data_IF_676238662480
#
_entry.id   IF_676238662480
#
_cell.length_a   1.000
_cell.length_b   1.000
_cell.length_c   1.000
_cell.angle_alpha   90.00
_cell.angle_beta   90.00
_cell.angle_gamma   90.00
#
_symmetry.space_group_name_H-M   'P 1'
#
loop_
_entity.id
_entity.type
_entity.pdbx_description
1 polymer ?
#
# COMPACT_ATOMS: atom_id res chain seq x y z
N UNK A 1 26.00 9.23 -8.27
CA UNK A 1 24.90 7.91 -9.14
C UNK A 1 25.25 7.81 -10.18
N UNK A 2 25.25 6.57 -11.12
CA UNK A 2 25.92 6.27 -12.51
C UNK A 2 24.62 5.33 -12.28
N UNK A 3 24.05 5.44 -13.87
CA UNK A 3 23.07 4.47 -14.60
C UNK A 3 23.99 3.39 -15.70
N UNK A 4 23.64 2.23 -15.39
CA UNK A 4 24.15 1.44 -16.48
C UNK A 4 22.55 0.94 -16.97
N UNK A 5 22.73 0.36 -18.67
CA UNK A 5 21.47 -0.12 -19.14
C UNK A 5 21.96 -1.53 -19.80
N UNK A 6 21.64 -2.61 -18.66
CA UNK A 6 21.89 -3.95 -19.02
C UNK A 6 20.62 -4.76 -18.80
N UNK A 7 20.58 -6.49 -19.07
CA UNK A 7 19.90 -7.00 -19.27
C UNK A 7 20.70 -7.97 -17.98
N UNK A 8 19.74 -8.08 -16.53
CA UNK A 8 20.10 -9.06 -15.47
C UNK A 8 20.27 -10.55 -15.65
N UNK A 9 20.15 -11.00 -16.84
CA UNK A 9 20.46 -12.53 -17.66
C UNK A 9 21.81 -12.45 -18.09
N UNK A 10 22.23 -10.96 -18.36
CA UNK A 10 23.44 -11.10 -19.36
C UNK A 10 24.79 -11.26 -17.99
N UNK A 11 25.05 -12.11 -17.79
CA UNK A 11 25.92 -12.07 -16.49
C UNK A 11 27.38 -11.65 -16.67
N UNK A 12 28.00 -11.74 -17.94
CA UNK A 12 29.15 -11.09 -18.15
C UNK A 12 28.74 -9.54 -18.44
N UNK A 13 27.73 -8.58 -18.48
CA UNK A 13 27.64 -7.44 -18.49
C UNK A 13 27.80 -6.85 -16.78
N UNK A 14 26.76 -7.71 -16.05
CA UNK A 14 26.91 -7.58 -14.44
C UNK A 14 28.18 -7.80 -13.92
N UNK A 15 28.97 -8.76 -14.05
CA UNK A 15 30.06 -9.16 -13.41
C UNK A 15 30.93 -8.17 -13.88
N UNK A 16 31.26 -7.37 -15.01
CA UNK A 16 31.92 -6.20 -14.91
C UNK A 16 31.69 -4.44 -14.94
N UNK A 17 30.07 -4.76 -14.62
CA UNK A 17 29.88 -3.59 -13.69
C UNK A 17 29.66 -3.89 -12.15
N UNK A 18 29.91 -5.11 -11.68
CA UNK A 18 30.21 -4.97 -10.33
C UNK A 18 31.74 -4.89 -10.16
N UNK A 19 32.82 -5.01 -10.90
CA UNK A 19 33.83 -5.48 -11.00
C UNK A 19 34.29 -3.68 -11.04
N UNK A 20 34.24 -3.12 -11.83
CA UNK A 20 34.44 -1.93 -12.17
C UNK A 20 34.28 -1.12 -11.07
N UNK A 21 32.25 -0.70 -10.67
CA UNK A 21 32.37 -0.28 -9.85
C UNK A 21 32.88 -0.37 -8.61
N UNK A 22 33.52 -1.47 -8.17
CA UNK A 22 33.70 -2.35 -7.07
C UNK A 22 32.47 -2.27 -6.13
N UNK A 23 31.66 -3.02 -6.39
CA UNK A 23 30.10 -3.22 -5.86
C UNK A 23 30.47 -3.94 -4.69
N UNK A 24 30.03 -3.54 -3.31
CA UNK A 24 30.07 -4.36 -2.37
C UNK A 24 28.29 -4.84 -1.92
N UNK A 25 27.60 -4.34 -2.58
CA UNK A 25 26.17 -4.81 -1.80
C UNK A 25 24.83 -5.09 -3.22
N UNK A 26 24.61 -5.64 -3.23
CA UNK A 26 23.65 -5.93 -4.33
C UNK A 26 22.26 -5.93 -3.93
N UNK A 27 20.93 -5.01 -4.26
CA UNK A 27 20.06 -4.88 -3.90
C UNK A 27 19.17 -5.53 -5.05
N UNK A 28 18.38 -6.44 -5.10
CA UNK A 28 17.96 -6.82 -6.55
C UNK A 28 16.23 -7.10 -6.78
N UNK A 29 16.12 -6.15 -7.13
CA UNK A 29 14.57 -5.43 -7.07
C UNK A 29 14.05 -5.65 -8.32
N UNK A 30 15.04 -6.39 -9.53
CA UNK A 30 14.47 -6.16 -10.95
C UNK A 30 13.72 -7.67 -11.41
N UNK A 31 12.41 -7.44 -12.03
CA UNK A 31 11.75 -8.73 -11.34
C UNK A 31 10.56 -8.08 -12.52
N UNK A 32 9.71 -8.93 -13.26
CA UNK A 32 8.27 -9.04 -13.71
C UNK A 32 7.59 -9.09 -12.50
N UNK A 33 6.45 -8.02 -12.36
CA UNK A 33 5.19 -8.11 -10.82
C UNK A 33 4.50 -8.04 -11.44
N UNK A 34 3.66 -8.47 -13.04
CA UNK A 34 2.33 -8.19 -12.75
C UNK A 34 1.83 -9.82 -12.39
N UNK A 35 1.07 -10.14 -11.70
CA UNK A 35 0.38 -11.00 -11.48
C UNK A 35 -0.90 -11.54 -12.90
N UNK A 36 -1.52 -10.43 -13.30
CA UNK A 36 -2.57 -10.80 -14.35
C UNK A 36 -1.85 -11.53 -15.91
N UNK A 37 -0.93 -10.28 -16.01
CA UNK A 37 0.11 -10.86 -17.50
C UNK A 37 0.72 -12.37 -17.14
N UNK A 38 1.07 -12.80 -16.03
CA UNK A 38 1.66 -14.25 -15.48
C UNK A 38 0.75 -14.93 -16.20
N UNK A 39 -0.58 -14.99 -16.34
CA UNK A 39 -1.43 -16.33 -17.08
C UNK A 39 -1.29 -16.57 -18.19
N UNK A 40 -0.96 -14.99 -18.88
CA UNK A 40 -0.91 -14.85 -20.23
C UNK A 40 0.71 -15.49 -20.99
N UNK A 41 2.13 -14.89 -20.40
CA UNK A 41 3.18 -14.38 -20.53
C UNK A 41 4.45 -15.12 -19.44
N UNK A 42 3.61 -16.82 -19.01
CA UNK A 42 4.51 -17.12 -17.45
C UNK A 42 6.17 -17.14 -17.54
N UNK A 43 6.02 -17.75 -19.07
CA UNK A 43 7.43 -17.77 -19.36
C UNK A 43 8.43 -17.15 -19.35
N UNK A 44 8.47 -15.83 -19.40
CA UNK A 44 8.59 -13.96 -19.54
C UNK A 44 9.04 -14.19 -18.05
N UNK A 45 8.27 -14.49 -16.96
CA UNK A 45 7.90 -14.62 -15.57
C UNK A 45 9.31 -15.16 -15.23
N UNK A 46 9.78 -16.79 -15.90
CA UNK A 46 10.84 -17.43 -15.72
C UNK A 46 11.80 -16.79 -15.59
N UNK A 47 12.30 -16.61 -17.10
CA UNK A 47 13.09 -15.95 -17.39
C UNK A 47 13.71 -14.59 -16.80
N UNK A 48 12.86 -13.83 -16.47
CA UNK A 48 13.64 -13.01 -15.43
C UNK A 48 13.85 -12.79 -14.04
N UNK A 49 12.42 -13.77 -13.82
CA UNK A 49 12.53 -13.79 -11.89
C UNK A 49 13.29 -15.05 -11.69
N UNK A 50 13.26 -16.01 -12.50
CA UNK A 50 14.15 -17.14 -11.86
C UNK A 50 15.68 -17.16 -12.76
N UNK A 51 15.84 -17.06 -14.34
CA UNK A 51 16.63 -16.90 -14.77
C UNK A 51 17.75 -15.41 -14.64
N UNK A 52 17.17 -14.58 -14.29
CA UNK A 52 17.35 -13.46 -14.09
C UNK A 52 18.56 -13.83 -12.27
N UNK A 53 17.70 -13.86 -11.72
CA UNK A 53 18.09 -13.96 -10.39
C UNK A 53 19.23 -15.07 -10.14
N UNK A 54 19.07 -16.15 -10.96
CA UNK A 54 20.57 -17.09 -10.98
C UNK A 54 21.76 -16.20 -11.71
N UNK A 55 21.09 -15.67 -12.75
CA UNK A 55 22.64 -14.92 -13.44
C UNK A 55 23.22 -14.03 -12.40
N UNK A 56 22.52 -13.05 -11.76
CA UNK A 56 23.08 -12.34 -10.44
C UNK A 56 23.69 -13.23 -9.41
N UNK A 57 23.27 -14.05 -8.96
CA UNK A 57 23.45 -14.56 -7.89
C UNK A 57 24.66 -15.78 -7.90
N UNK A 58 25.11 -15.71 -9.67
CA UNK A 58 26.22 -16.51 -10.39
C UNK A 58 27.29 -15.52 -10.50
N UNK A 59 26.91 -14.27 -11.09
CA UNK A 59 27.60 -12.97 -11.48
C UNK A 59 28.28 -12.62 -10.15
N UNK A 60 27.49 -12.74 -8.51
CA UNK A 60 27.52 -12.19 -7.20
C UNK A 60 28.83 -13.22 -6.97
N UNK A 61 28.48 -14.36 -6.74
CA UNK A 61 29.54 -15.51 -6.71
C UNK A 61 30.97 -15.52 -7.02
N UNK A 62 30.76 -15.31 -7.89
CA UNK A 62 32.40 -14.88 -9.06
C UNK A 62 33.02 -13.61 -8.49
N UNK A 63 32.05 -12.86 -8.39
CA UNK A 63 33.10 -11.07 -7.68
C UNK A 63 33.29 -11.87 -6.18
N UNK A 64 32.68 -12.17 -5.36
CA UNK A 64 32.30 -11.94 -3.72
C UNK A 64 33.11 -13.12 -3.41
N UNK A 65 33.57 -14.33 -4.22
CA UNK A 65 34.09 -15.47 -3.90
C UNK A 65 34.94 -15.66 -4.10
N UNK A 66 35.86 -14.72 -4.39
CA UNK A 66 37.37 -14.96 -5.79
C UNK A 66 38.34 -15.95 -5.38
N UNK A 67 38.61 -16.40 -3.56
CA UNK A 67 39.55 -16.82 -3.19
C UNK A 67 38.99 -18.49 -3.24
N UNK A 68 39.90 -18.99 -3.85
CA UNK A 68 40.08 -21.11 -3.52
C UNK A 68 40.44 -21.16 -2.01
N UNK A 69 39.64 -21.05 -0.98
CA UNK A 69 39.41 -22.30 0.06
C UNK A 69 37.88 -23.42 -0.02
N UNK A 70 38.12 -23.97 -0.76
CA UNK A 70 36.90 -25.29 -0.38
C UNK A 70 36.68 -25.83 0.95
N UNK A 71 37.57 -25.71 1.86
CA UNK A 71 38.04 -25.93 2.95
C UNK A 71 37.88 -24.96 3.93
N UNK A 72 37.75 -23.77 4.12
CA UNK A 72 37.42 -23.05 4.97
C UNK A 72 36.03 -22.40 5.60
N UNK A 73 35.59 -22.92 6.93
CA UNK A 73 34.32 -22.74 7.06
C UNK A 73 34.47 -20.90 7.41
N UNK A 74 33.15 -20.08 6.98
CA UNK A 74 33.51 -18.91 7.42
C UNK A 74 33.42 -18.52 8.96
N UNK A 75 34.35 -18.60 9.45
CA UNK A 75 34.58 -17.61 10.33
C UNK A 75 36.14 -17.68 10.78
N UNK A 76 37.29 -18.59 10.38
CA UNK A 76 38.50 -18.15 10.67
C UNK A 76 39.45 -16.67 9.67
N UNK A 77 39.72 -15.61 10.83
CA UNK A 77 40.02 -14.33 10.49
C UNK A 77 41.66 -14.34 10.60
N UNK A 78 42.12 -15.26 9.29
CA UNK A 78 43.17 -15.47 8.75
C UNK A 78 43.40 -14.27 7.51
N UNK A 79 42.80 -13.69 7.54
CA UNK A 79 43.08 -12.81 6.07
C UNK A 79 43.39 -11.25 6.78
N UNK A 80 43.88 -10.51 5.97
CA UNK A 80 44.57 -9.12 6.09
C UNK A 80 43.00 -8.43 6.40
N UNK A 81 43.44 -7.30 7.66
CA UNK A 81 41.93 -6.75 7.99
C UNK A 81 40.75 -6.34 6.83
N UNK A 82 41.99 -5.92 5.94
CA UNK A 82 40.84 -4.90 5.18
C UNK A 82 40.44 -5.71 3.94
N UNK A 83 40.44 -7.20 3.78
CA UNK A 83 39.62 -8.29 3.16
C UNK A 83 38.73 -9.01 3.93
N UNK A 84 38.74 -8.85 5.25
CA UNK A 84 37.70 -9.39 5.98
C UNK A 84 36.90 -8.22 6.27
N UNK A 85 37.28 -7.14 6.46
CA UNK A 85 35.94 -6.20 6.67
C UNK A 85 35.50 -5.86 5.37
N UNK A 86 36.04 -5.98 4.20
CA UNK A 86 35.48 -5.92 2.68
C UNK A 86 34.02 -7.02 2.83
N UNK A 87 34.35 -8.42 3.25
CA UNK A 87 33.80 -9.56 3.53
C UNK A 87 32.76 -9.35 4.06
N UNK A 88 32.65 -8.72 5.39
CA UNK A 88 31.40 -8.42 6.63
C UNK A 88 30.91 -7.54 6.04
N UNK A 89 31.45 -6.57 5.32
CA UNK A 89 29.90 -5.93 4.10
C UNK A 89 29.21 -6.16 3.32
N UNK A 90 29.96 -7.19 2.61
CA UNK A 90 29.18 -7.81 1.38
C UNK A 90 27.83 -7.96 1.78
N UNK A 91 27.03 -7.51 1.10
CA UNK A 91 25.44 -8.02 1.02
C UNK A 91 25.07 -8.43 -0.25
N UNK A 92 23.97 -9.48 -0.37
CA UNK A 92 23.26 -9.47 -1.36
C UNK A 92 21.57 -9.73 -0.90
N UNK A 93 20.59 -8.48 -1.09
CA UNK A 93 19.76 -8.57 -0.73
C UNK A 93 18.78 -8.94 -2.10
N UNK A 94 17.81 -10.06 -1.69
CA UNK A 94 16.69 -10.48 -2.68
C UNK A 94 15.31 -10.17 -2.25
N UNK A 95 14.86 -9.32 -3.31
CA UNK A 95 13.69 -8.51 -2.98
C UNK A 95 12.48 -9.81 -3.30
N UNK A 96 11.70 -10.28 -2.48
CA UNK A 96 10.60 -11.06 -2.82
C UNK A 96 9.29 -10.54 -2.29
N UNK A 97 7.87 -11.16 -1.86
CA UNK A 97 6.68 -11.03 -1.95
C UNK A 97 5.99 -11.84 -1.01
N UNK A 98 5.07 -11.18 -0.41
CA UNK A 98 4.04 -11.67 0.83
C UNK A 98 3.61 -13.29 -0.09
N UNK A 99 2.90 -12.99 -1.44
CA UNK A 99 2.68 -13.89 -2.30
C UNK A 99 3.08 -15.45 -2.50
N UNK A 100 4.59 -15.49 -2.06
CA UNK A 100 5.10 -17.14 -1.79
C UNK A 100 4.78 -17.74 -1.19
N UNK A 101 4.12 -17.06 0.29
CA UNK A 101 3.23 -18.00 1.26
C UNK A 101 1.71 -18.45 0.53
N UNK A 102 1.65 -17.76 -0.49
CA UNK A 102 0.10 -18.13 -0.78
C UNK A 102 -1.14 -17.78 0.18
N UNK A 103 -2.33 -18.00 0.17
CA UNK A 103 -3.33 -17.60 0.42
C UNK A 103 -3.08 -17.68 2.27
N UNK A 104 -3.74 -16.78 3.09
CA UNK A 104 -3.87 -17.08 4.72
C UNK A 104 -5.33 -17.11 4.75
N UNK A 105 -5.71 -17.95 5.19
CA UNK A 105 -7.79 -17.93 5.61
C UNK A 105 -7.48 -17.44 6.79
N UNK A 106 -8.83 -16.63 6.82
CA UNK A 106 -9.04 -15.84 8.18
C UNK A 106 -8.98 -16.91 9.26
N UNK A 107 -8.78 -16.08 10.27
CA UNK A 107 -8.57 -16.84 11.58
C UNK A 107 -7.51 -17.17 11.76
N UNK A 108 -6.30 -17.61 10.93
CA UNK A 108 -4.90 -18.37 11.00
C UNK A 108 -4.14 -17.46 11.14
N UNK A 109 -2.97 -17.58 12.03
CA UNK A 109 -1.62 -16.97 12.42
C UNK A 109 -1.36 -16.29 11.12
N UNK A 110 -0.62 -15.12 11.14
CA UNK A 110 0.20 -14.37 10.17
C UNK A 110 1.41 -15.20 9.53
N UNK A 111 1.76 -15.40 8.30
CA UNK A 111 2.81 -15.97 7.70
C UNK A 111 4.36 -15.79 8.28
N UNK A 112 4.98 -16.31 8.91
CA UNK A 112 6.33 -16.86 9.70
C UNK A 112 7.46 -16.58 8.86
N UNK A 113 8.55 -16.31 8.60
CA UNK A 113 9.04 -16.02 7.68
C UNK A 113 9.60 -17.94 7.18
N UNK A 114 9.94 -19.14 8.56
CA UNK A 114 10.06 -20.04 8.72
C UNK A 114 9.04 -20.94 8.13
N UNK A 115 7.73 -20.04 7.97
CA UNK A 115 6.40 -20.93 7.28
C UNK A 115 6.82 -21.73 5.88
N UNK A 116 6.03 -22.15 5.71
CA UNK A 116 6.03 -22.83 4.30
C UNK A 116 6.02 -21.78 2.79
N UNK A 117 6.51 -22.37 1.68
CA UNK A 117 5.84 -21.12 0.44
C UNK A 117 5.06 -22.35 -0.27
N UNK A 118 3.64 -21.93 -0.48
CA UNK A 118 2.99 -22.25 -1.10
C UNK A 118 2.52 -21.71 -2.41
N UNK A 119 2.71 -20.99 -3.39
CA UNK A 119 2.58 -20.05 -4.41
C UNK A 119 1.58 -20.35 -5.34
N UNK A 120 0.64 -19.83 -5.36
CA UNK A 120 -0.82 -19.40 -6.02
C UNK A 120 -1.16 -19.92 -7.30
N UNK A 121 -0.13 -18.67 -7.71
CA UNK A 121 -0.02 -18.11 -9.24
C UNK A 121 1.18 -18.08 -10.13
N UNK A 122 1.71 -18.37 -11.19
CA UNK A 122 2.66 -18.17 -12.03
C UNK A 122 3.74 -17.48 -11.58
N UNK A 123 3.13 -15.48 -11.37
CA UNK A 123 4.11 -15.01 -10.86
C UNK A 123 4.49 -15.35 -9.12
N UNK A 124 4.04 -15.61 -8.41
CA UNK A 124 4.23 -16.07 -6.89
C UNK A 124 5.52 -17.55 -7.22
N UNK A 125 5.04 -18.44 -7.76
CA UNK A 125 5.72 -19.46 -8.13
C UNK A 125 7.08 -19.43 -8.65
N UNK A 126 7.44 -18.23 -9.43
CA UNK A 126 8.49 -17.93 -10.09
C UNK A 126 9.60 -17.18 -8.64
N UNK A 127 8.82 -16.14 -8.23
CA UNK A 127 9.66 -15.59 -7.38
C UNK A 127 9.89 -16.90 -5.78
N UNK A 128 9.12 -17.60 -5.74
CA UNK A 128 9.06 -18.96 -4.19
C UNK A 128 10.84 -19.47 -5.39
N UNK A 129 10.59 -20.01 -6.88
CA UNK A 129 11.50 -20.63 -7.44
C UNK A 129 12.89 -19.69 -7.17
N UNK A 130 13.11 -18.40 -7.32
CA UNK A 130 14.09 -17.66 -7.27
C UNK A 130 14.85 -17.96 -5.97
N UNK A 131 13.82 -17.52 -4.89
CA UNK A 131 14.07 -17.92 -3.07
C UNK A 131 14.72 -19.16 -2.78
N UNK A 132 14.50 -20.11 -3.85
CA UNK A 132 15.07 -21.35 -3.33
C UNK A 132 16.90 -21.55 -3.96
N UNK A 133 16.95 -20.50 -5.16
CA UNK A 133 17.97 -20.72 -6.01
C UNK A 133 18.72 -19.50 -4.90
N UNK A 134 18.30 -18.55 -4.14
CA UNK A 134 19.14 -17.74 -3.42
C UNK A 134 19.44 -17.94 -1.87
N UNK A 135 18.66 -19.20 -1.41
CA UNK A 135 19.17 -19.95 -0.33
C UNK A 135 20.06 -21.18 -0.52
N UNK A 136 20.33 -21.91 -1.61
CA UNK A 136 21.22 -22.62 -2.06
C UNK A 136 22.28 -22.49 -2.66
N UNK A 137 22.34 -21.07 -2.75
CA UNK A 137 23.52 -20.18 -2.92
C UNK A 137 23.89 -19.82 -1.62
N UNK A 138 23.49 -19.77 -0.63
CA UNK A 138 24.07 -19.21 0.19
C UNK A 138 24.64 -20.29 1.12
N UNK A 139 23.23 -21.52 1.27
CA UNK A 139 24.46 -22.99 2.19
C UNK A 139 24.94 -23.64 1.24
N UNK A 140 25.62 -23.35 -0.43
CA UNK A 140 26.16 -24.25 -0.97
C UNK A 140 27.82 -23.71 -0.88
N UNK A 141 27.46 -22.05 -1.21
CA UNK A 141 28.70 -21.13 -1.57
C UNK A 141 29.12 -19.96 -0.55
N UNK A 142 28.40 -19.95 0.88
CA UNK A 142 28.56 -19.41 1.73
C UNK A 142 28.53 -17.71 1.30
N UNK A 143 27.36 -17.34 0.17
CA UNK A 143 26.78 -16.72 -0.39
C UNK A 143 26.66 -15.59 0.86
N UNK A 144 26.46 -13.98 0.96
CA UNK A 144 26.25 -13.47 1.75
C UNK A 144 24.55 -12.67 1.18
N UNK A 145 23.74 -13.93 1.66
CA UNK A 145 22.37 -13.67 1.19
C UNK A 145 21.39 -13.13 1.77
N UNK A 146 20.58 -11.99 1.80
CA UNK A 146 19.24 -11.74 2.89
C UNK A 146 18.18 -11.68 2.01
N UNK A 147 17.13 -12.46 2.63
CA UNK A 147 15.80 -12.40 1.46
C UNK A 147 14.49 -11.50 1.92
N UNK A 148 13.88 -10.57 1.45
CA UNK A 148 13.04 -9.80 1.78
C UNK A 148 11.39 -10.12 1.47
N UNK A 149 10.25 -10.14 2.08
CA UNK A 149 9.25 -10.32 1.84
C UNK A 149 8.41 -9.36 2.20
N UNK A 150 7.60 -8.47 1.31
CA UNK A 150 7.16 -7.45 1.38
C UNK A 150 5.67 -7.64 1.09
N UNK A 151 4.58 -7.02 2.14
CA UNK A 151 3.09 -6.72 1.31
C UNK A 151 3.11 -5.93 0.28
N UNK A 152 2.19 -5.80 -0.06
CA UNK A 152 1.41 -4.54 -1.39
C UNK A 152 2.06 -3.08 -1.05
N UNK A 153 3.11 -3.00 -1.88
CA UNK A 153 3.60 -1.36 -2.25
C UNK A 153 2.89 -0.93 -2.51
N UNK A 154 3.05 0.66 -1.99
CA UNK A 154 1.69 2.02 -2.96
C UNK A 154 2.97 2.94 -2.52
N UNK A 155 2.72 3.63 -3.37
CA UNK A 155 2.95 5.37 -3.40
C UNK A 155 3.43 6.07 -4.73
N UNK A 156 3.83 7.65 -5.00
CA UNK A 156 3.76 7.82 -5.95
C UNK A 156 4.96 7.17 -6.96
N UNK A 157 5.27 7.17 -8.21
CA UNK A 157 6.04 6.70 -9.57
C UNK A 157 5.18 5.13 -9.70
N UNK A 158 4.47 4.53 -9.33
CA UNK A 158 4.04 3.22 -9.45
C UNK A 158 3.19 3.79 -11.08
N UNK A 159 3.75 2.22 -11.90
CA UNK A 159 2.92 2.31 -13.55
C UNK A 159 1.42 2.15 -12.88
N UNK A 160 0.90 2.29 -13.90
CA UNK A 160 -0.94 2.35 -13.81
C UNK A 160 -1.49 0.95 -14.17
N UNK A 161 -0.99 -0.33 -14.21
CA UNK A 161 -1.17 -1.08 -13.91
C UNK A 161 -1.96 -2.03 -12.34
N UNK A 162 -1.55 -1.51 -11.50
CA UNK A 162 -1.67 -2.10 -10.00
C UNK A 162 -3.12 -1.00 -9.33
N UNK A 163 -3.38 -1.23 -8.84
CA UNK A 163 -5.27 -1.52 -8.39
C UNK A 163 -5.29 0.46 -7.79
N UNK A 164 -4.52 0.65 -7.09
CA UNK A 164 -4.28 2.15 -6.62
C UNK A 164 -3.84 3.17 -7.51
N UNK A 165 -2.83 3.07 -8.09
CA UNK A 165 -2.11 4.08 -9.83
C UNK A 165 -3.69 3.92 -10.97
N UNK A 166 -3.83 2.85 -10.95
CA UNK A 166 -5.14 2.51 -11.95
C UNK A 166 -6.18 3.10 -11.11
N UNK A 167 -7.00 3.04 -10.40
CA UNK A 167 -8.53 3.41 -9.74
C UNK A 167 -8.05 5.23 -9.44
N UNK A 168 -6.61 5.70 -8.51
CA UNK A 168 -6.41 6.87 -8.87
C UNK A 168 -6.34 8.09 -10.47
N UNK A 169 -5.93 7.11 -11.28
CA UNK A 169 -5.63 7.30 -12.98
C UNK A 169 -7.19 7.53 -13.27
N UNK A 170 -7.61 6.19 -13.36
CA UNK A 170 -9.46 6.75 -13.75
C UNK A 170 -10.11 7.50 -12.92
N UNK A 171 -10.07 7.93 -12.31
CA UNK A 171 -10.69 8.63 -11.50
C UNK A 171 -10.53 10.19 -11.44
N UNK A 172 -8.91 10.18 -11.64
CA UNK A 172 -8.46 11.75 -12.21
C UNK A 172 -9.14 12.28 -13.63
N UNK A 173 -8.74 11.33 -14.74
CA UNK A 173 -9.19 11.21 -15.59
C UNK A 173 -10.58 11.65 -16.77
N UNK A 174 -11.31 11.60 -15.35
CA UNK A 174 -12.65 11.39 -15.33
C UNK A 174 -12.93 12.99 -16.97
N UNK A 175 -12.05 13.65 -16.93
CA UNK A 175 -12.45 14.97 -17.98
C UNK A 175 -11.69 14.58 -19.18
N UNK A 176 -10.90 13.67 -19.25
CA UNK A 176 -10.04 13.19 -20.60
C UNK A 176 -10.09 11.42 -21.13
N UNK A 177 -11.76 10.99 -21.49
CA UNK A 177 -12.20 9.59 -21.53
C UNK A 177 -11.39 9.17 -22.38
N UNK A 178 -10.03 9.76 -23.49
CA UNK A 178 -9.55 9.11 -24.81
C UNK A 178 -7.95 8.76 -24.45
N UNK A 179 -7.00 9.16 -23.22
CA UNK A 179 -6.04 8.92 -23.26
C UNK A 179 -5.74 7.63 -22.37
N UNK A 180 -5.70 6.34 -22.29
CA UNK A 180 -5.82 4.99 -21.51
C UNK A 180 -5.77 4.02 -23.09
N UNK A 181 -4.24 3.92 -23.80
CA UNK A 181 -4.18 3.25 -24.69
C UNK A 181 -4.27 1.57 -23.96
N UNK A 182 -5.12 1.12 -23.47
CA UNK A 182 -5.17 -0.55 -23.86
C UNK A 182 -7.06 -1.23 -23.21
N UNK A 183 -7.79 -0.35 -23.05
CA UNK A 183 -9.03 -1.10 -22.86
C UNK A 183 -9.88 -0.86 -23.45
N UNK A 184 -9.70 -1.74 -24.70
CA UNK A 184 -10.45 -1.46 -25.88
C UNK A 184 -11.44 -3.23 -25.73
N UNK A 185 -11.81 -3.41 -24.63
CA UNK A 185 -12.71 -4.44 -24.50
C UNK A 185 -14.24 -3.74 -24.39
N UNK A 186 -14.29 -2.55 -24.01
CA UNK A 186 -15.82 -2.12 -23.73
C UNK A 186 -15.94 -0.93 -25.40
N UNK A 187 -16.04 -1.19 -26.03
CA UNK A 187 -16.89 -0.78 -27.15
C UNK A 187 -18.04 -0.81 -26.98
N UNK A 188 -18.93 -0.53 -25.83
CA UNK A 188 -20.33 -0.04 -26.51
C UNK A 188 -20.45 1.60 -26.14
N UNK A 189 -19.82 2.18 -27.86
CA UNK A 189 -20.00 3.47 -27.60
C UNK A 189 -21.42 3.92 -27.89
N UNK A 190 -22.74 3.51 -26.70
CA UNK A 190 -23.78 4.41 -26.91
C UNK A 190 -24.46 5.02 -26.23
N UNK A 191 -23.41 5.28 -25.08
CA UNK A 191 -22.97 6.15 -23.89
C UNK A 191 -22.38 6.41 -23.76
N UNK A 192 -22.33 8.20 -24.43
CA UNK A 192 -20.96 9.02 -24.04
C UNK A 192 -21.70 9.27 -22.39
N UNK A 193 -20.67 9.02 -21.63
CA UNK A 193 -20.62 8.83 -19.91
C UNK A 193 -20.25 10.50 -19.99
N UNK A 194 -21.34 11.24 -19.52
CA UNK A 194 -21.00 12.72 -18.52
C UNK A 194 -20.98 12.40 -16.74
N UNK A 195 -20.46 11.20 -16.71
CA UNK A 195 -20.02 11.01 -15.22
C UNK A 195 -18.96 10.47 -15.65
N UNK A 196 -17.91 11.12 -15.11
CA UNK A 196 -16.30 10.68 -15.03
C UNK A 196 -15.92 9.14 -14.47
N UNK A 197 -14.35 9.01 -14.65
CA UNK A 197 -13.57 7.85 -14.01
C UNK A 197 -14.47 6.90 -12.82
N UNK A 198 -13.79 5.76 -13.64
CA UNK A 198 -14.48 4.66 -12.54
C UNK A 198 -13.61 3.77 -12.03
N UNK A 199 -13.87 3.06 -11.05
CA UNK A 199 -13.01 2.09 -10.16
C UNK A 199 -13.41 0.61 -10.72
N UNK A 200 -12.58 -0.58 -11.08
CA UNK A 200 -12.82 -1.49 -11.74
C UNK A 200 -12.96 -2.78 -10.71
N UNK A 201 -13.71 -3.25 -10.22
CA UNK A 201 -13.45 -4.20 -9.27
C UNK A 201 -13.56 -5.52 -9.39
N UNK A 202 -12.67 -6.32 -9.03
CA UNK A 202 -12.72 -7.82 -9.93
C UNK A 202 -13.53 -8.77 -9.12
N UNK A 203 -14.83 -9.55 -9.27
CA UNK A 203 -15.39 -10.39 -8.29
C UNK A 203 -16.27 -9.54 -7.56
N UNK A 204 -16.42 -10.08 -6.07
CA UNK A 204 -16.86 -9.49 -4.95
C UNK A 204 -16.32 -8.04 -4.67
N UNK A 205 -15.41 -7.90 -5.08
CA UNK A 205 -14.07 -6.62 -3.96
C UNK A 205 -14.10 -7.14 -3.03
N UNK A 206 -14.33 -8.42 -2.38
CA UNK A 206 -13.88 -8.91 -0.45
C UNK A 206 -12.74 -9.08 -0.21
N UNK A 207 -11.87 -9.31 -2.14
CA UNK A 207 -10.12 -9.64 -1.72
C UNK A 207 -9.80 -8.52 -0.90
N UNK A 208 -8.80 -9.07 0.25
CA UNK A 208 -8.22 -8.25 0.90
C UNK A 208 -6.48 -8.10 0.82
N UNK A 209 -6.31 -6.90 1.14
CA UNK A 209 -4.39 -6.95 1.09
C UNK A 209 -3.86 -5.69 1.73
N UNK A 210 -3.02 -6.38 2.66
CA UNK A 210 -2.15 -5.36 3.76
C UNK A 210 -1.53 -4.21 2.59
N UNK A 211 -1.74 -3.29 2.90
CA UNK A 211 -0.82 -2.06 2.08
C UNK A 211 0.38 -1.42 3.15
N UNK A 212 1.63 -0.95 2.17
CA UNK A 212 2.51 -0.80 2.73
C UNK A 212 3.03 0.78 1.67
N UNK A 213 3.88 1.94 2.75
CA UNK A 213 3.92 2.58 1.91
C UNK A 213 5.84 2.64 1.15
N UNK A 214 5.37 2.99 0.40
CA UNK A 214 6.89 2.63 -0.60
C UNK A 214 8.23 3.47 0.28
N UNK A 215 7.90 4.54 1.11
CA UNK A 215 8.91 5.12 1.44
C UNK A 215 9.47 4.10 2.70
N UNK A 216 8.08 3.78 3.80
CA UNK A 216 8.37 2.91 5.02
C UNK A 216 9.48 1.50 4.10
N UNK A 217 8.97 1.06 2.85
CA UNK A 217 9.69 -0.12 2.44
C UNK A 217 11.01 0.25 1.92
N UNK A 218 11.67 1.41 1.60
CA UNK A 218 12.68 1.72 1.56
C UNK A 218 13.34 2.10 2.71
N UNK A 219 12.59 2.50 3.70
CA UNK A 219 13.42 2.38 4.94
C UNK A 219 13.84 0.94 5.59
N UNK A 220 12.67 -0.02 5.00
CA UNK A 220 12.97 -1.44 5.64
C UNK A 220 14.03 -1.90 5.23
N UNK A 221 14.25 -1.75 3.78
CA UNK A 221 15.74 -2.24 3.19
C UNK A 221 16.76 -1.68 3.85
N UNK A 222 16.80 -0.29 3.81
CA UNK A 222 17.80 0.27 4.87
C UNK A 222 18.53 -0.41 5.99
N UNK A 223 17.51 -0.76 7.05
CA UNK A 223 17.69 -1.08 7.96
C UNK A 223 17.89 -2.21 8.07
N UNK A 224 17.79 -3.03 7.01
CA UNK A 224 17.83 -4.88 6.61
C UNK A 224 19.44 -4.67 6.28
N UNK A 225 19.62 -3.55 5.36
CA UNK A 225 20.77 -3.40 4.66
C UNK A 225 22.08 -3.46 5.85
N UNK A 226 21.89 -2.72 7.16
CA UNK A 226 22.97 -2.47 7.79
C UNK A 226 22.99 -2.97 9.09
N UNK A 227 21.75 -3.55 9.70
CA UNK A 227 21.63 -4.56 11.04
C UNK A 227 20.64 -5.86 10.41
N UNK A 228 20.54 -6.61 9.35
CA UNK A 228 20.37 -7.83 8.68
C UNK A 228 21.10 -8.91 8.78
N UNK A 229 20.58 -9.62 9.57
CA UNK A 229 21.81 -11.09 9.76
C UNK A 229 21.68 -11.60 8.32
N UNK A 230 22.98 -12.21 7.94
CA UNK A 230 23.39 -12.84 6.65
C UNK A 230 22.76 -14.44 6.77
N UNK A 231 21.82 -14.94 5.46
CA UNK A 231 21.54 -16.13 5.83
C UNK A 231 19.31 -16.10 5.95
N UNK A 232 19.39 -14.58 6.88
CA UNK A 232 18.28 -14.52 7.22
C UNK A 232 16.75 -14.15 5.91
N UNK A 233 15.53 -14.31 6.90
CA UNK A 233 14.80 -13.53 5.70
C UNK A 233 13.84 -12.91 6.88
N UNK A 234 13.53 -12.15 6.06
CA UNK A 234 13.09 -10.54 6.66
C UNK A 234 11.04 -10.24 6.22
N UNK A 235 10.18 -10.55 6.79
CA UNK A 235 8.90 -9.98 6.34
C UNK A 235 8.92 -8.53 6.72
N UNK A 236 8.28 -7.74 5.46
CA UNK A 236 8.24 -6.56 5.38
C UNK A 236 6.47 -6.18 5.30
N UNK A 237 6.03 -5.87 6.51
CA UNK A 237 4.11 -5.74 6.62
C UNK A 237 3.91 -4.71 7.06
N UNK A 238 2.49 -3.93 6.83
CA UNK A 238 2.08 -2.76 7.54
C UNK A 238 1.03 -3.32 8.45
N UNK A 239 0.18 -2.68 9.05
CA UNK A 239 -0.83 -2.96 10.16
C UNK A 239 -2.56 -3.03 9.18
N UNK A 240 -2.11 -2.41 8.21
CA UNK A 240 -3.62 -2.11 7.26
C UNK A 240 -3.80 -2.45 6.05
N UNK A 241 -4.57 -3.99 6.62
CA UNK A 241 -5.51 -4.34 5.56
C UNK A 241 -6.61 -4.02 5.14
N UNK A 242 -7.15 -4.23 3.57
CA UNK A 242 -8.37 -3.39 3.35
C UNK A 242 -8.91 -4.20 2.17
N UNK A 243 -9.86 -4.13 1.95
CA UNK A 243 -10.48 -4.78 0.55
C UNK A 243 -10.50 -3.45 -0.17
N UNK A 244 -10.61 -4.81 -1.56
CA UNK A 244 -10.47 -3.40 -2.84
C UNK A 244 -11.79 -2.90 -2.86
N UNK A 245 -13.29 -3.43 -2.20
CA UNK A 245 -13.82 -2.34 -2.01
C UNK A 245 -13.94 -1.40 -0.88
N UNK A 246 -13.25 -1.61 -0.17
CA UNK A 246 -12.91 -0.05 0.70
C UNK A 246 -11.72 0.97 0.15
N UNK A 247 -11.04 -0.04 0.09
CA UNK A 247 -9.82 0.97 -1.47
C UNK A 247 -10.47 1.89 -2.22
N UNK A 248 -11.50 1.35 -3.01
CA UNK A 248 -12.22 2.13 -3.79
C UNK A 248 -12.61 2.92 -3.68
N UNK A 249 -13.65 2.85 -2.29
CA UNK A 249 -14.69 3.69 -1.75
C UNK A 249 -13.69 4.89 -1.00
N UNK A 250 -12.64 4.72 -0.37
CA UNK A 250 -12.05 5.91 0.30
C UNK A 250 -10.93 6.65 -0.74
N UNK A 251 -10.99 6.11 -1.98
CA UNK A 251 -10.06 6.89 -3.15
C UNK A 251 -11.45 7.80 -3.88
N UNK A 252 -12.58 7.35 -4.18
CA UNK A 252 -13.64 8.24 -4.60
C UNK A 252 -13.82 9.07 -3.43
N UNK A 253 -13.92 8.83 -2.77
CA UNK A 253 -14.42 10.09 -1.28
C UNK A 253 -13.39 11.17 -1.37
N UNK A 254 -12.20 11.14 -1.23
CA UNK A 254 -10.98 11.71 -1.47
C UNK A 254 -10.61 12.55 -3.00
N UNK A 255 -11.00 11.58 -4.29
CA UNK A 255 -10.45 12.19 -5.53
C UNK A 255 -11.66 13.37 -5.72
N UNK A 256 -12.83 12.64 -5.90
CA UNK A 256 -13.87 12.85 -6.70
C UNK A 256 -14.80 14.36 -5.77
N UNK A 257 -14.42 15.52 -6.64
CA UNK A 257 -15.32 17.07 -5.87
C UNK A 257 -16.56 16.55 -5.35
N UNK A 258 -17.17 16.94 -4.47
CA UNK A 258 -18.44 17.05 -4.00
C UNK A 258 -18.92 17.73 -4.53
N UNK A 259 -19.29 18.17 -5.71
CA UNK A 259 -20.40 19.19 -6.35
C UNK A 259 -21.28 19.40 -5.04
N UNK A 260 -20.65 20.86 -4.36
CA UNK A 260 -21.78 21.86 -3.64
C UNK A 260 -23.27 21.93 -4.26
N UNK A 261 -24.13 21.47 -3.85
CA UNK A 261 -25.72 21.47 -3.37
C UNK A 261 -25.89 23.24 -4.81
N UNK A 262 -26.28 23.46 -5.36
CA UNK A 262 -26.27 24.72 -5.81
C UNK A 262 -27.37 25.06 -5.63
N UNK A 263 -27.62 26.39 -4.74
CA UNK A 263 -28.98 27.14 -4.17
C UNK A 263 -29.52 27.65 -5.15
N UNK A 264 -30.30 26.67 -5.06
CA UNK A 264 -31.64 26.76 -6.36
C UNK A 264 -32.87 25.96 -6.12
N UNK A 265 -33.30 25.75 -4.96
CA UNK A 265 -34.55 25.52 -4.41
C UNK A 265 -34.76 26.42 -3.24
N UNK A 266 -35.42 27.41 -3.47
CA UNK A 266 -36.22 28.09 -2.17
C UNK A 266 -36.99 27.28 -1.42
N UNK A 267 -36.46 25.90 -0.72
CA UNK A 267 -37.62 25.72 0.98
C UNK A 267 -37.76 26.89 1.42
N UNK A 268 -39.48 27.14 0.82
CA UNK A 268 -39.93 27.83 1.92
C UNK A 268 -39.97 27.11 3.29
N UNK A 269 -39.27 27.70 4.63
CA UNK A 269 -39.31 27.54 5.25
C UNK A 269 -40.76 27.06 5.98
N UNK A 270 -41.99 26.27 6.10
CA UNK A 270 -43.18 26.72 6.74
C UNK A 270 -43.32 27.74 7.89
N UNK A 271 -43.49 28.94 7.81
CA UNK A 271 -43.81 29.63 9.09
C UNK A 271 -44.44 29.02 10.16
N UNK A 272 -44.17 28.79 11.25
CA UNK A 272 -44.67 28.04 12.06
C UNK A 272 -45.49 29.21 13.16
N UNK A 273 -46.84 29.89 12.58
CA UNK A 273 -47.48 29.84 13.55
C UNK A 273 -47.48 29.54 15.25
N UNK A 274 -46.63 30.18 16.01
CA UNK A 274 -46.93 29.85 17.43
C UNK A 274 -48.44 29.89 18.02
N UNK A 275 -49.22 29.06 19.04
CA UNK A 275 -50.32 29.49 19.92
C UNK A 275 -49.89 30.42 20.73
N UNK A 276 -50.45 31.35 21.10
CA UNK A 276 -50.73 33.00 21.85
C UNK A 276 -50.56 32.23 23.22
N UNK A 277 -49.16 32.69 23.99
CA UNK A 277 -48.92 32.18 25.15
C UNK A 277 -49.65 33.36 26.22
N UNK A 278 -50.83 32.44 26.75
CA UNK A 278 -51.54 33.21 27.83
C UNK A 278 -50.82 32.86 29.25
N UNK A 279 -49.90 33.37 29.65
CA UNK A 279 -49.69 33.98 30.87
C UNK A 279 -48.97 35.05 30.92
N UNK A 280 -48.93 35.66 32.75
CA UNK A 280 -48.20 37.14 32.41
C UNK A 280 -46.23 37.52 32.95
N UNK A 281 -46.28 37.99 32.70
CA UNK A 281 -44.62 38.14 32.98
C UNK A 281 -44.15 38.21 34.55
N UNK A 282 -43.28 37.52 34.53
CA UNK A 282 -42.24 37.66 35.94
C UNK A 282 -40.86 37.61 35.52
N UNK A 283 -39.96 38.61 35.76
CA UNK A 283 -38.96 38.40 35.73
C UNK A 283 -38.04 38.70 34.66
N UNK A 284 -38.08 39.91 33.83
CA UNK A 284 -36.63 40.52 33.77
C UNK A 284 -35.73 40.11 32.99
N UNK A 285 -35.76 40.33 31.96
CA UNK A 285 -34.62 40.41 31.01
C UNK A 285 -34.81 40.52 29.65
N UNK A 286 -34.81 41.78 28.87
CA UNK A 286 -34.91 42.09 27.77
C UNK A 286 -34.51 41.30 26.52
N UNK A 287 -34.64 40.92 25.15
CA UNK A 287 -34.75 39.79 24.54
C UNK A 287 -34.08 40.78 23.60
N UNK A 288 -32.56 40.39 23.19
CA UNK A 288 -31.82 41.23 22.33
C UNK A 288 -32.51 40.91 20.84
N UNK A 289 -32.83 42.29 20.20
CA UNK A 289 -32.81 42.22 18.45
C UNK A 289 -31.69 41.79 17.57
N UNK A 290 -31.23 41.90 16.80
CA UNK A 290 -30.19 41.42 16.28
C UNK A 290 -29.49 42.46 15.34
N UNK A 291 -28.32 42.99 15.75
CA UNK A 291 -27.44 43.98 15.51
C UNK A 291 -26.86 43.75 14.54
N UNK A 292 -26.75 44.46 13.29
CA UNK A 292 -26.04 44.48 12.08
C UNK A 292 -24.75 45.01 11.64
N UNK A 293 -23.60 44.26 11.90
CA UNK A 293 -22.18 44.41 11.39
C UNK A 293 -21.76 45.82 11.25
N UNK A 294 -20.46 45.62 11.64
CA UNK A 294 -19.43 46.60 11.92
C UNK A 294 -17.89 46.59 12.70
N UNK A 295 -17.28 45.81 11.85
CA UNK A 295 -15.62 46.62 12.14
C UNK A 295 -14.49 46.50 13.41
N UNK A 296 -14.00 45.49 12.99
CA UNK A 296 -12.42 45.93 13.42
C UNK A 296 -11.99 45.67 15.28
N UNK A 297 -10.87 45.54 15.26
CA UNK A 297 -9.65 45.76 16.51
C UNK A 297 -9.58 44.75 17.85
N UNK A 298 -8.07 43.75 17.62
CA UNK A 298 -7.69 43.20 18.47
C UNK A 298 -7.88 42.58 20.42
N UNK A 299 -6.94 42.09 20.70
CA UNK A 299 -6.02 41.89 21.89
C UNK A 299 -7.28 40.91 22.70
N UNK A 300 -6.41 40.51 23.95
CA UNK A 300 -5.25 40.22 23.88
C UNK A 300 -5.75 39.10 25.77
N UNK A 301 -4.89 38.26 26.27
CA UNK A 301 -4.90 37.62 27.32
C UNK A 301 -5.76 36.64 27.50
N UNK A 302 -5.49 35.75 28.43
CA UNK A 302 -4.63 34.72 29.09
C UNK A 302 -5.03 33.67 29.81
N UNK A 303 -4.48 32.60 30.13
CA UNK A 303 -4.15 31.76 31.30
C UNK A 303 -5.72 30.80 31.25
N UNK A 304 -5.46 29.43 32.00
CA UNK A 304 -4.25 28.48 32.49
C UNK A 304 -5.67 27.24 32.89
N UNK A 305 -4.47 26.16 32.92
CA UNK A 305 -4.66 24.90 33.98
C UNK A 305 -5.73 23.71 33.28
N UNK A 306 -5.11 22.92 33.14
CA UNK A 306 -4.98 21.91 33.79
C UNK A 306 -6.34 20.72 33.79
N UNK A 307 -6.82 19.55 32.97
CA UNK A 307 -7.39 18.55 33.79
C UNK A 307 -6.72 17.28 32.57
N UNK A 308 -5.95 16.08 32.80
CA UNK A 308 -5.18 14.62 32.38
C UNK A 308 -6.22 13.69 32.67
N UNK A 309 -6.85 13.10 31.66
CA UNK A 309 -6.77 11.24 31.35
C UNK A 309 -8.52 11.05 32.15
N UNK A 310 -8.81 9.72 31.63
CA UNK A 310 -8.07 8.97 30.79
C UNK A 310 -8.91 8.77 29.91
N UNK A 311 -8.48 7.58 29.05
CA UNK A 311 -8.90 6.68 27.68
C UNK A 311 -9.82 5.39 28.40
N UNK A 312 -11.12 4.99 27.52
CA UNK A 312 -11.50 3.52 27.70
C UNK A 312 -11.96 3.50 26.70
N UNK A 313 -12.06 2.38 26.35
CA UNK A 313 -12.43 1.90 25.01
C UNK A 313 -14.13 1.42 25.02
N UNK A 314 -14.69 1.51 24.12
CA UNK A 314 -14.94 0.07 23.12
C UNK A 314 -15.96 0.55 22.13
N UNK A 315 -15.94 -0.20 20.94
CA UNK A 315 -16.58 -0.69 19.82
C UNK A 315 -18.20 -0.71 20.28
N UNK A 316 -19.28 -0.33 19.96
CA UNK A 316 -20.27 -0.88 19.49
C UNK A 316 -21.28 0.07 18.58
N UNK A 317 -21.47 -0.37 17.17
CA UNK A 317 -22.22 -0.06 16.61
C UNK A 317 -23.61 -0.91 16.96
N UNK A 318 -24.33 -0.22 17.31
CA UNK A 318 -26.00 -1.29 17.76
C UNK A 318 -26.46 -0.27 16.88
N UNK A 319 -27.09 -0.65 15.68
CA UNK A 319 -28.19 0.15 15.15
C UNK A 319 -29.75 -0.75 15.49
N UNK A 320 -30.10 0.11 17.19
CA UNK A 320 -31.23 0.03 17.39
C UNK A 320 -31.96 0.89 16.85
N UNK A 321 -33.25 0.20 15.53
CA UNK A 321 -34.35 1.12 15.17
C UNK A 321 -35.14 0.96 16.21
N UNK A 322 -35.53 1.37 16.94
CA UNK A 322 -36.68 1.97 17.94
C UNK A 322 -37.18 3.64 18.12
N UNK A 323 -37.69 3.57 17.12
CA UNK A 323 -39.01 4.88 16.95
C UNK A 323 -38.84 5.67 18.38
N UNK A 324 -38.37 7.11 18.10
CA UNK A 324 -39.26 8.24 17.73
C UNK A 324 -38.72 9.73 18.71
N UNK A 325 -38.77 10.75 17.45
CA UNK A 325 -38.28 11.98 17.82
C UNK A 325 -36.79 12.29 16.57
N UNK A 326 -36.85 12.22 15.73
CA UNK A 326 -36.00 12.97 14.76
C UNK A 326 -35.40 13.88 14.91
N UNK A 327 -34.87 14.53 14.55
CA UNK A 327 -34.42 15.86 15.11
C UNK A 327 -33.74 16.46 13.25
N UNK A 328 -34.29 17.21 12.91
CA UNK A 328 -33.95 17.69 11.64
C UNK A 328 -32.49 18.10 11.40
N UNK A 329 -31.91 18.31 12.15
CA UNK A 329 -29.94 17.90 12.13
C UNK A 329 -29.34 16.87 11.67
N UNK A 330 -29.73 16.10 12.02
CA UNK A 330 -29.26 14.22 11.43
C UNK A 330 -29.83 13.77 10.47
N UNK A 331 -30.77 14.25 9.32
CA UNK A 331 -31.48 13.93 8.19
C UNK A 331 -30.15 14.53 7.26
N UNK A 332 -30.01 15.61 7.82
CA UNK A 332 -28.88 16.20 6.55
C UNK A 332 -27.61 15.45 6.65
N UNK A 333 -26.71 14.67 7.27
CA UNK A 333 -25.91 14.17 8.17
C UNK A 333 -26.18 12.91 7.08
N UNK A 334 -27.36 11.96 7.55
CA UNK A 334 -28.28 10.89 6.80
C UNK A 334 -27.78 11.02 5.51
N UNK A 335 -28.78 11.87 5.19
CA UNK A 335 -28.68 12.39 3.43
C UNK A 335 -27.44 12.41 2.86
N UNK A 336 -26.41 13.58 3.25
CA UNK A 336 -25.17 13.37 2.69
C UNK A 336 -24.27 11.94 2.89
N UNK A 337 -24.53 11.04 3.81
CA UNK A 337 -24.19 9.94 3.86
C UNK A 337 -24.61 9.09 2.63
N UNK A 338 -25.95 9.05 2.84
CA UNK A 338 -26.63 8.12 1.70
C UNK A 338 -26.64 8.88 0.08
N UNK A 339 -26.17 10.20 0.28
CA UNK A 339 -25.90 10.86 -1.51
C UNK A 339 -24.20 10.30 -1.69
N UNK A 340 -23.02 10.65 -0.58
CA UNK A 340 -22.27 9.85 -0.56
C UNK A 340 -21.58 8.17 -0.76
N UNK A 341 -22.39 7.47 -0.23
CA UNK A 341 -22.67 5.98 -0.74
C UNK A 341 -23.62 5.88 -2.31
N UNK A 342 -24.67 6.51 -2.83
CA UNK A 342 -24.81 6.49 -3.88
C UNK A 342 -23.60 7.35 -4.99
N UNK A 343 -23.35 8.18 -4.62
CA UNK A 343 -21.77 8.35 -5.75
C UNK A 343 -20.79 7.85 -5.80
N UNK A 344 -20.62 6.90 -4.42
CA UNK A 344 -19.49 6.40 -4.30
C UNK A 344 -19.58 4.61 -5.28
N UNK A 345 -20.79 3.88 -4.96
CA UNK A 345 -21.39 3.06 -5.77
C UNK A 345 -21.53 3.63 -7.72
N UNK A 346 -21.90 4.55 -7.62
CA UNK A 346 -22.20 4.98 -9.81
C UNK A 346 -21.01 5.06 -10.08
N UNK A 347 -19.51 5.15 -9.07
CA UNK A 347 -18.48 5.20 -9.49
C UNK A 347 -17.61 3.92 -9.39
N UNK A 348 -18.32 3.01 -9.11
CA UNK A 348 -17.72 1.52 -8.77
C UNK A 348 -18.37 0.72 -9.67
N UNK A 349 -17.32 -0.46 -10.65
CA UNK A 349 -17.78 -1.24 -11.95
C UNK A 349 -17.55 -2.79 -11.61
N UNK A 350 -18.44 -3.51 -11.64
CA UNK A 350 -17.98 -4.91 -11.32
C UNK A 350 -17.85 -5.69 -12.33
N UNK A 351 -16.41 -6.26 -12.64
CA UNK A 351 -15.90 -6.81 -13.91
C UNK A 351 -15.49 -8.69 -13.20
N UNK A 352 -15.28 -9.10 -14.20
CA UNK A 352 -14.95 -10.54 -14.47
C UNK A 352 -13.62 -10.95 -13.34
N UNK A 353 -14.43 -12.13 -12.29
CA UNK A 353 -13.03 -12.08 -11.94
C UNK A 353 -11.68 -12.49 -12.43
N UNK A 354 -10.71 -12.40 -11.72
CA UNK A 354 -9.08 -12.97 -11.94
C UNK A 354 -9.42 -14.39 -12.18
N UNK A 355 -8.68 -15.07 -12.63
CA UNK A 355 -8.55 -16.75 -13.10
C UNK A 355 -8.43 -17.35 -11.86
N UNK A 356 -7.17 -16.64 -11.01
CA UNK A 356 -7.13 -17.18 -9.27
C UNK A 356 -7.05 -15.73 -8.65
N UNK A 357 -7.61 -15.59 -7.56
CA UNK A 357 -7.26 -14.44 -6.72
C UNK A 357 -7.58 -15.05 -5.37
N UNK A 358 -6.27 -14.97 -4.52
CA UNK A 358 -6.14 -15.28 -3.16
C UNK A 358 -6.78 -14.28 -2.56
N UNK A 359 -7.36 -14.50 -1.20
CA UNK A 359 -8.33 -13.32 -0.41
C UNK A 359 -7.17 -12.50 0.30
N UNK A 360 -6.36 -12.82 0.75
CA UNK A 360 -5.64 -12.33 2.23
C UNK A 360 -4.05 -12.49 2.31
N UNK A 361 -3.14 -11.84 2.05
CA UNK A 361 -1.47 -12.43 2.43
C UNK A 361 -0.88 -11.75 3.80
N UNK A 362 -1.35 -12.40 4.98
CA UNK A 362 -0.75 -11.66 6.16
C UNK A 362 0.98 -12.15 6.51
N UNK A 363 1.27 -11.23 7.01
CA UNK A 363 2.66 -11.74 7.35
C UNK A 363 3.07 -11.09 8.72
N UNK A 364 3.67 -12.18 9.20
CA UNK A 364 4.12 -11.48 10.82
C UNK A 364 5.51 -11.00 10.69
N UNK A 365 5.73 -9.59 11.31
CA UNK A 365 6.88 -8.84 10.93
C UNK A 365 7.30 -8.63 12.43
N UNK A 366 7.17 -9.58 13.49
CA UNK A 366 8.23 -8.92 14.52
C UNK A 366 9.69 -9.42 14.52
N UNK A 367 10.14 -10.26 13.29
CA UNK A 367 11.79 -10.62 13.45
C UNK A 367 11.73 -8.70 13.02
N UNK A 368 11.54 -8.04 12.21
CA UNK A 368 11.96 -6.79 11.52
C UNK A 368 12.20 -5.66 12.28
N UNK A 369 10.79 -5.64 13.34
CA UNK A 369 10.40 -4.86 14.36
C UNK A 369 11.54 -5.20 15.71
N UNK A 370 12.22 -6.00 15.62
CA UNK A 370 13.29 -5.94 16.67
C UNK A 370 14.76 -6.20 16.37
N UNK A 371 15.04 -5.33 14.47
CA UNK A 371 15.78 -4.60 14.24
C UNK A 371 15.61 -2.76 14.67
N UNK A 372 14.22 -2.29 15.07
CA UNK A 372 14.57 -1.26 14.84
C UNK A 372 13.59 -0.22 13.97
N UNK A 373 13.36 -1.42 12.96
CA UNK A 373 12.14 -0.82 11.88
C UNK A 373 10.87 -0.71 12.32
N UNK A 374 9.94 0.19 11.99
CA UNK A 374 8.59 0.16 12.02
C UNK A 374 8.11 1.41 11.04
N UNK A 375 6.96 0.91 10.58
CA UNK A 375 6.16 1.60 9.74
C UNK A 375 5.69 3.03 10.19
N UNK A 376 6.11 4.27 9.30
CA UNK A 376 6.29 5.62 9.78
C UNK A 376 4.99 6.13 9.35
N UNK A 377 5.20 5.69 7.89
CA UNK A 377 3.64 6.87 6.92
C UNK A 377 2.55 6.26 7.30
N UNK A 378 1.50 6.78 7.94
CA UNK A 378 0.13 6.85 8.23
C UNK A 378 -0.80 6.25 6.72
N UNK A 379 -1.27 5.33 6.94
CA UNK A 379 -2.33 5.22 5.72
C UNK A 379 -2.44 6.30 5.18
N UNK A 380 -3.53 6.89 5.53
CA UNK A 380 -3.96 8.18 5.22
C UNK A 380 -3.30 9.60 4.73
N UNK A 381 -2.47 9.54 5.19
CA UNK A 381 -1.29 10.28 4.75
C UNK A 381 -0.68 10.07 3.13
N UNK A 382 -0.34 8.28 3.03
CA UNK A 382 0.10 7.68 2.11
C UNK A 382 -0.36 8.01 1.07
N UNK A 383 -2.17 7.90 0.98
CA UNK A 383 -2.91 8.20 0.12
C UNK A 383 -2.34 9.57 -0.40
N UNK A 384 -2.79 10.48 0.59
CA UNK A 384 -2.82 11.98 0.16
C UNK A 384 -1.37 12.22 -0.93
N UNK A 385 -0.31 11.52 -0.66
CA UNK A 385 1.08 12.01 -0.85
C UNK A 385 1.21 11.06 -2.41
N UNK A 386 0.40 9.79 -2.49
CA UNK A 386 -0.03 9.19 -4.05
C UNK A 386 -0.61 10.00 -5.35
N UNK A 387 -1.54 10.37 -4.34
CA UNK A 387 -2.73 11.06 -5.45
C UNK A 387 -2.36 12.53 -5.84
N UNK A 388 -1.39 13.24 -5.21
CA UNK A 388 -0.28 14.79 -5.32
C UNK A 388 0.63 14.13 -6.49
#
# INVERSE_FOLDING_TARGET
MTMEMADITDIEAVQTAMTEYKIDTIIHLAAQTHVDKSFGESIEFTKNNVLGAHAMLEAARRVFCTSNSKDQPALSHTGDDAHNIQRDRTRFIYVSTDEVYGEVPLGQPDSKEDGPLAPSNPYSATKAAAECMVQAYHKSFHLPVIITRSNNVYGPFQYPEKIFPKFIMSLLNSDNAGAIPRLSILKDSRRGSRNGGHCYIHGTGEHSRTYLYVTDVANALDVILHRGEVGQVYNIGGGHELTNMELAQDLIHRIVPRKEATNGSSCSVPKVNCPPCTSPPTNGFPCPVPVTNGSDVNQESNEDQTAVAPISENTHIEICIHDKKFSASRIVEADQHLKQCKLCMDRIVFVEDRAFNDRRYAVDTTKLLKLGWSPTVPFEEGITKTSE
#
